data_IF_297100815515
#
_entry.id   IF_297100815515
#
_cell.length_a   1.000
_cell.length_b   1.000
_cell.length_c   1.000
_cell.angle_alpha   90.00
_cell.angle_beta   90.00
_cell.angle_gamma   90.00
#
_symmetry.space_group_name_H-M   'P 1'
#
loop_
_entity.id
_entity.type
_entity.pdbx_description
1 polymer ?
#
# COMPACT_ATOMS: atom_id res chain seq x y z
N UNK A 1 -37.72 1.98 15.22
CA UNK A 1 -36.62 0.33 14.66
C UNK A 1 -36.00 0.90 14.31
N UNK A 2 -35.90 1.92 13.40
CA UNK A 2 -34.67 2.60 12.63
C UNK A 2 -33.54 2.28 13.55
N UNK A 3 -33.96 2.44 14.48
CA UNK A 3 -32.19 2.69 15.41
C UNK A 3 -31.34 0.94 14.94
N UNK A 4 -31.95 0.47 14.65
CA UNK A 4 -31.57 -0.93 14.43
C UNK A 4 -31.42 -1.41 13.25
N UNK A 5 -31.98 -0.51 11.63
CA UNK A 5 -31.95 -0.40 10.46
C UNK A 5 -30.41 0.50 10.09
N UNK A 6 -30.10 1.44 11.08
CA UNK A 6 -29.35 2.17 10.83
C UNK A 6 -28.11 1.64 11.63
N UNK A 7 -27.89 0.87 12.50
CA UNK A 7 -26.71 0.29 13.09
C UNK A 7 -26.36 -0.95 12.18
N UNK A 8 -27.10 -1.46 11.46
CA UNK A 8 -27.08 -2.68 10.89
C UNK A 8 -26.23 -2.12 9.48
N UNK A 9 -26.97 -1.12 8.70
CA UNK A 9 -27.02 -0.36 7.71
C UNK A 9 -24.91 0.42 7.86
N UNK A 10 -24.73 0.84 9.05
CA UNK A 10 -23.60 1.05 9.21
C UNK A 10 -22.48 0.31 9.26
N UNK A 11 -22.80 -0.79 10.34
CA UNK A 11 -21.78 -2.08 10.21
C UNK A 11 -21.80 -2.59 9.06
N UNK A 12 -22.75 -3.11 8.15
CA UNK A 12 -22.84 -3.62 6.53
C UNK A 12 -22.29 -2.29 5.63
N UNK A 13 -22.36 -0.92 5.73
CA UNK A 13 -21.48 -0.27 4.95
C UNK A 13 -19.68 -0.77 5.21
N UNK A 14 -19.27 -0.59 6.64
CA UNK A 14 -18.15 -0.60 7.11
C UNK A 14 -17.24 -2.34 6.72
N UNK A 15 -18.01 -3.67 6.74
CA UNK A 15 -18.11 -4.77 6.31
C UNK A 15 -17.28 -4.93 5.04
N UNK A 16 -18.24 -3.78 4.21
CA UNK A 16 -18.03 -4.00 2.62
C UNK A 16 -16.44 -2.94 2.33
N UNK A 17 -16.21 -2.21 3.38
CA UNK A 17 -15.20 -1.12 3.13
C UNK A 17 -13.83 -2.75 3.23
N UNK A 18 -13.88 -3.03 4.69
CA UNK A 18 -13.34 -4.13 5.02
C UNK A 18 -12.95 -5.31 3.68
N UNK A 19 -13.91 -5.67 3.01
CA UNK A 19 -13.85 -6.31 1.87
C UNK A 19 -13.07 -5.92 1.00
N UNK A 20 -13.06 -4.78 0.24
CA UNK A 20 -12.66 -3.74 -0.46
C UNK A 20 -10.83 -3.91 -0.33
N UNK A 21 -10.69 -4.01 1.26
CA UNK A 21 -8.89 -3.44 1.95
C UNK A 21 -8.51 -5.29 1.43
N UNK A 22 -9.45 -6.33 1.55
CA UNK A 22 -8.60 -7.45 1.51
C UNK A 22 -8.49 -7.86 0.37
N UNK A 23 -9.65 -7.69 -0.14
CA UNK A 23 -9.40 -8.24 -1.99
C UNK A 23 -8.30 -7.07 -2.60
N UNK A 24 -8.16 -5.88 -2.39
CA UNK A 24 -7.01 -5.07 -2.32
C UNK A 24 -5.72 -6.02 -2.25
N UNK A 25 -5.88 -6.45 -0.91
CA UNK A 25 -4.50 -6.48 -0.36
C UNK A 25 -4.21 -8.30 -0.99
N UNK A 26 -5.29 -9.05 -1.33
CA UNK A 26 -5.28 -9.98 -2.21
C UNK A 26 -4.87 -10.12 -3.54
N UNK A 27 -5.20 -9.64 -4.48
CA UNK A 27 -5.12 -8.68 -5.81
C UNK A 27 -3.17 -8.48 -5.52
N UNK A 28 -2.48 -7.80 -4.95
CA UNK A 28 -1.43 -7.43 -4.11
C UNK A 28 -0.71 -8.50 -3.46
N UNK A 29 -0.43 -9.24 -3.57
CA UNK A 29 -0.33 -10.60 -2.87
C UNK A 29 1.21 -10.90 -3.47
N UNK A 30 1.23 -10.67 -5.04
CA UNK A 30 2.45 -11.40 -5.44
C UNK A 30 3.14 -10.12 -5.79
N UNK A 31 2.32 -8.91 -5.48
CA UNK A 31 3.51 -7.54 -5.57
C UNK A 31 4.57 -7.31 -5.04
N UNK A 32 6.10 -7.26 -5.55
CA UNK A 32 7.08 -6.92 -4.50
C UNK A 32 7.04 -5.55 -3.59
N UNK A 33 7.35 -5.92 -2.94
CA UNK A 33 7.69 -4.74 -1.57
C UNK A 33 6.31 -3.92 -1.52
N UNK A 34 4.66 -4.70 -1.86
CA UNK A 34 3.66 -4.38 -1.16
C UNK A 34 3.56 -4.76 0.19
N UNK A 35 3.33 -3.51 1.22
CA UNK A 35 2.69 -3.74 2.04
C UNK A 35 0.91 -3.14 2.52
N UNK A 36 0.67 -4.82 3.25
CA UNK A 36 -0.74 -4.96 3.41
C UNK A 36 -1.46 -3.20 4.27
N UNK A 37 -2.25 -3.20 3.37
CA UNK A 37 -3.52 -2.36 3.81
C UNK A 37 -4.05 -2.90 5.15
N UNK A 38 -4.00 -1.90 6.29
CA UNK A 38 -4.65 -2.94 7.72
C UNK A 38 -5.77 -1.25 7.72
N UNK A 39 -7.42 -2.13 8.35
CA UNK A 39 -8.33 -1.15 8.17
C UNK A 39 -8.63 -1.24 9.70
N UNK A 40 -8.97 -0.62 10.52
CA UNK A 40 -8.89 -0.11 12.02
C UNK A 40 -10.42 0.43 12.01
N UNK A 41 -11.15 -0.56 12.63
CA UNK A 41 -12.77 -0.06 13.00
C UNK A 41 -12.81 0.53 14.63
N UNK A 42 -13.20 1.80 14.56
CA UNK A 42 -13.78 2.02 16.09
C UNK A 42 -15.48 2.24 16.59
N UNK A 43 -16.30 2.08 17.58
CA UNK A 43 -16.88 2.15 18.21
C UNK A 43 -17.03 3.83 18.30
N UNK A 44 -18.00 4.15 17.71
CA UNK A 44 -18.42 5.49 18.46
C UNK A 44 -19.72 5.33 19.19
N UNK A 45 -20.12 5.95 20.30
CA UNK A 45 -21.03 6.02 20.55
C UNK A 45 -22.19 7.37 20.10
N UNK A 46 -23.35 6.79 20.23
CA UNK A 46 -24.27 8.17 19.88
C UNK A 46 -24.51 9.29 20.70
N UNK A 47 -24.02 10.48 20.76
CA UNK A 47 -24.37 11.03 22.19
C UNK A 47 -25.75 12.03 21.79
N UNK A 48 -26.45 12.05 22.67
CA UNK A 48 -27.52 12.82 22.07
C UNK A 48 -28.93 12.76 23.93
N UNK A 49 -29.79 13.35 23.80
CA UNK A 49 -30.98 13.55 24.82
C UNK A 49 -31.73 12.38 24.92
N UNK A 50 -31.45 11.28 24.32
CA UNK A 50 -32.08 9.83 24.63
C UNK A 50 -30.96 9.34 25.17
N UNK A 51 -31.57 8.56 26.12
CA UNK A 51 -30.73 7.26 26.59
C UNK A 51 -29.62 6.50 25.59
N UNK A 52 -28.56 6.35 26.38
CA UNK A 52 -27.41 5.46 25.68
C UNK A 52 -27.83 4.24 24.64
N UNK A 53 -28.31 4.10 23.69
CA UNK A 53 -28.78 2.77 23.67
C UNK A 53 -27.85 2.58 22.04
N UNK A 54 -27.67 3.46 21.38
CA UNK A 54 -27.03 3.41 19.85
C UNK A 54 -25.42 3.32 20.24
N UNK A 55 -24.27 2.75 19.46
CA UNK A 55 -23.19 2.74 19.28
C UNK A 55 -23.08 2.68 17.75
N UNK A 56 -22.56 3.26 16.98
CA UNK A 56 -22.24 3.19 15.13
C UNK A 56 -20.74 2.81 15.59
N UNK A 57 -20.11 2.38 13.76
CA UNK A 57 -18.84 1.98 13.80
C UNK A 57 -18.47 2.50 12.64
N UNK A 58 -17.14 3.54 12.78
CA UNK A 58 -16.58 4.41 12.06
C UNK A 58 -15.50 4.05 11.68
N UNK A 59 -14.71 3.59 10.44
CA UNK A 59 -13.63 3.52 9.63
C UNK A 59 -12.43 4.40 10.52
N UNK A 60 -11.73 3.96 11.32
CA UNK A 60 -10.35 4.71 11.27
C UNK A 60 -9.24 4.80 10.08
N UNK A 61 -8.47 6.19 9.75
CA UNK A 61 -7.42 6.45 9.06
C UNK A 61 -6.84 4.93 8.01
N UNK A 62 -6.90 4.22 6.87
CA UNK A 62 -6.09 3.19 6.61
C UNK A 62 -4.83 3.58 7.18
N UNK A 63 -4.29 2.36 7.36
CA UNK A 63 -2.88 2.27 7.88
C UNK A 63 -2.48 1.27 6.79
N UNK A 64 -0.96 0.94 7.13
CA UNK A 64 -0.23 -0.24 6.75
C UNK A 64 0.49 -0.85 7.27
N UNK A 65 0.46 -2.21 7.15
CA UNK A 65 1.64 -3.12 7.84
C UNK A 65 2.80 -3.16 7.10
N UNK A 66 3.96 -2.11 8.45
CA UNK A 66 5.26 -2.26 7.84
C UNK A 66 6.19 -3.07 7.99
N UNK A 67 5.70 -4.00 8.47
CA UNK A 67 6.47 -5.38 8.58
C UNK A 67 7.17 -5.75 7.12
N UNK A 68 8.70 -6.33 7.45
CA UNK A 68 9.09 -6.36 5.92
C UNK A 68 8.71 -7.76 5.18
N UNK A 69 8.31 -8.04 3.96
CA UNK A 69 7.94 -9.30 2.95
C UNK A 69 9.20 -10.03 3.33
N UNK A 70 8.87 -11.70 2.96
CA UNK A 70 10.01 -11.96 2.53
C UNK A 70 10.96 -11.12 1.38
N UNK A 71 12.21 -12.49 1.56
CA UNK A 71 13.13 -11.75 0.55
C UNK A 71 13.67 -13.07 -0.34
N UNK A 72 13.57 -12.70 -1.70
CA UNK A 72 13.43 -13.73 -2.68
C UNK A 72 14.86 -13.73 -3.36
N UNK A 73 15.96 -14.73 -3.43
CA UNK A 73 17.16 -14.25 -4.73
C UNK A 73 16.58 -14.41 -5.70
N UNK A 74 16.68 -13.38 -6.69
CA UNK A 74 16.22 -13.80 -8.12
C UNK A 74 17.58 -13.72 -8.87
N UNK A 75 18.61 -13.43 -8.32
CA UNK A 75 19.89 -13.16 -9.53
C UNK A 75 19.61 -12.34 -10.36
N UNK A 76 18.68 -11.44 -10.42
CA UNK A 76 19.02 -10.52 -11.66
C UNK A 76 19.41 -9.19 -11.04
N UNK A 77 19.93 -8.64 -12.02
CA UNK A 77 21.05 -7.70 -11.57
C UNK A 77 19.90 -6.30 -10.88
N UNK A 78 19.00 -6.08 -11.68
CA UNK A 78 17.95 -5.20 -11.50
C UNK A 78 17.04 -4.84 -10.38
N UNK A 79 17.23 -6.52 -10.36
CA UNK A 79 16.32 -6.07 -8.45
C UNK A 79 17.03 -6.27 -7.22
N UNK A 80 16.06 -5.28 -6.34
CA UNK A 80 16.95 -4.72 -5.74
C UNK A 80 15.83 -4.93 -4.29
N UNK A 81 16.53 -5.18 -2.98
CA UNK A 81 16.06 -4.76 -1.97
C UNK A 81 16.79 -4.26 -1.28
N UNK A 82 16.18 -3.42 -0.01
CA UNK A 82 16.54 -2.81 1.02
C UNK A 82 16.52 -3.12 2.33
N UNK A 83 17.33 -2.57 3.25
CA UNK A 83 17.28 -2.65 4.90
C UNK A 83 15.72 -2.11 5.49
N UNK A 84 15.50 -2.40 6.11
CA UNK A 84 13.78 -2.42 7.12
C UNK A 84 13.58 -0.43 6.99
N UNK A 85 14.27 0.16 6.88
CA UNK A 85 14.05 1.56 6.91
C UNK A 85 14.46 2.06 5.80
N UNK A 86 14.76 1.50 4.36
CA UNK A 86 15.18 2.16 3.41
C UNK A 86 14.10 2.07 2.50
N UNK A 87 14.22 3.24 1.45
CA UNK A 87 13.06 3.53 0.54
C UNK A 87 13.65 4.06 -0.96
N UNK A 88 12.85 2.93 -1.68
CA UNK A 88 13.31 3.92 -3.25
C UNK A 88 12.46 5.13 -3.40
N UNK A 89 13.27 6.08 -4.34
CA UNK A 89 12.46 7.02 -5.03
C UNK A 89 11.71 7.10 -6.03
N UNK A 90 10.63 7.27 -6.31
CA UNK A 90 9.70 7.24 -7.82
C UNK A 90 9.20 8.24 -8.06
N UNK A 91 9.20 8.75 -9.45
CA UNK A 91 8.22 9.81 -10.08
C UNK A 91 7.05 9.52 -9.94
N UNK A 92 5.85 9.90 -9.14
CA UNK A 92 4.22 10.11 -9.40
C UNK A 92 3.54 10.64 -10.76
N UNK A 93 3.00 10.45 -10.85
CA UNK A 93 2.26 10.94 -12.10
C UNK A 93 1.85 12.69 -12.07
N UNK A 94 1.88 12.71 -11.33
CA UNK A 94 1.73 14.80 -10.86
C UNK A 94 3.02 15.12 -10.87
N UNK A 95 4.39 14.58 -11.31
CA UNK A 95 5.37 14.86 -11.11
C UNK A 95 5.94 14.83 -9.90
N UNK A 96 5.86 14.44 -8.30
CA UNK A 96 5.86 14.52 -6.93
C UNK A 96 6.78 13.04 -6.79
N UNK A 97 7.48 13.10 -5.58
CA UNK A 97 8.21 12.12 -5.21
C UNK A 97 7.44 10.74 -4.09
N UNK A 98 7.59 10.06 -4.73
CA UNK A 98 6.57 9.01 -4.40
C UNK A 98 7.61 7.70 -3.74
N UNK A 99 7.60 7.14 -2.83
CA UNK A 99 8.47 6.42 -1.96
C UNK A 99 8.02 4.51 -2.04
N UNK A 100 8.55 3.41 -2.32
CA UNK A 100 8.30 2.21 -2.87
C UNK A 100 9.49 1.28 -2.29
N UNK A 101 9.02 0.18 -1.66
CA UNK A 101 9.74 -0.81 -1.36
C UNK A 101 10.03 -1.79 -2.57
N UNK A 102 9.17 -1.49 -3.57
CA UNK A 102 9.43 -2.39 -4.89
C UNK A 102 10.32 -2.04 -5.72
N UNK A 103 11.40 -3.10 -5.50
CA UNK A 103 12.68 -2.64 -6.36
C UNK A 103 12.91 -3.67 -7.51
N UNK A 104 11.97 -4.35 -8.45
CA UNK A 104 11.83 -4.53 -9.56
C UNK A 104 11.82 -3.75 -10.28
N UNK A 105 13.04 -3.06 -10.69
CA UNK A 105 13.59 -2.15 -11.64
C UNK A 105 13.35 -2.70 -12.70
N UNK A 106 13.07 -2.19 -14.35
CA UNK A 106 12.82 -2.28 -15.55
C UNK A 106 13.22 -1.45 -16.41
N UNK A 107 14.15 -1.55 -17.55
CA UNK A 107 14.55 -0.78 -18.28
C UNK A 107 13.55 -0.65 -19.26
N UNK A 108 12.94 0.81 -19.10
CA UNK A 108 11.68 0.65 -20.23
C UNK A 108 12.19 1.26 -21.76
N UNK A 109 11.20 1.51 -22.61
CA UNK A 109 11.22 1.26 -24.23
C UNK A 109 12.58 2.86 -24.75
N UNK A 110 12.53 3.89 -23.84
CA UNK A 110 13.32 5.23 -24.02
C UNK A 110 14.82 4.95 -23.10
N UNK A 111 15.25 3.65 -22.41
CA UNK A 111 16.36 3.54 -21.67
C UNK A 111 15.84 4.03 -20.11
N UNK A 112 14.51 4.48 -20.01
CA UNK A 112 14.60 5.40 -18.68
C UNK A 112 13.56 4.55 -17.62
N UNK A 113 15.06 3.80 -16.64
CA UNK A 113 14.33 2.92 -15.34
C UNK A 113 13.03 3.17 -14.75
N UNK A 114 12.35 2.39 -14.85
CA UNK A 114 11.24 2.26 -14.04
C UNK A 114 10.63 1.47 -13.17
N UNK A 115 10.18 1.07 -12.00
CA UNK A 115 9.04 0.48 -11.07
C UNK A 115 7.66 0.81 -11.31
N UNK A 116 6.94 -0.74 -11.53
CA UNK A 116 5.49 -0.14 -11.78
C UNK A 116 5.10 0.77 -12.67
N UNK A 117 5.96 1.08 -14.24
CA UNK A 117 5.84 2.62 -14.85
C UNK A 117 6.13 3.60 -14.30
N UNK A 118 6.45 3.40 -13.10
CA UNK A 118 6.78 4.97 -12.42
C UNK A 118 8.64 5.36 -13.16
N UNK A 119 8.90 6.36 -13.19
CA UNK A 119 10.45 6.84 -13.06
C UNK A 119 10.82 6.61 -12.00
N UNK A 120 12.18 6.33 -12.30
CA UNK A 120 12.68 5.81 -10.71
C UNK A 120 14.02 7.05 -10.78
N UNK A 121 13.97 7.79 -9.35
CA UNK A 121 14.60 8.88 -9.18
C UNK A 121 16.38 8.78 -8.50
N UNK A 122 17.05 8.98 -9.30
CA UNK A 122 18.28 9.12 -9.00
C UNK A 122 18.96 10.66 -8.01
N UNK A 123 19.65 10.68 -7.51
CA UNK A 123 20.26 12.01 -6.65
C UNK A 123 20.89 13.25 -8.30
N UNK A 124 20.15 13.15 -8.91
CA UNK A 124 20.16 13.82 -10.15
C UNK A 124 19.23 13.77 -11.01
N UNK A 125 17.88 13.12 -10.29
CA UNK A 125 16.55 13.32 -11.31
C UNK A 125 16.61 11.68 -12.14
N UNK A 126 15.36 11.90 -12.56
CA UNK A 126 14.99 10.57 -13.66
C UNK A 126 16.44 9.82 -14.34
N UNK A 127 16.46 8.23 -13.73
CA UNK A 127 17.97 7.57 -14.55
C UNK A 127 17.05 7.06 -15.47
N UNK A 128 18.21 7.37 -16.59
CA UNK A 128 18.23 6.85 -17.90
C UNK A 128 19.78 6.00 -18.11
N UNK A 129 19.11 5.02 -18.67
CA UNK A 129 20.67 4.21 -19.10
C UNK A 129 20.39 3.76 -20.58
N UNK A 130 21.78 4.10 -21.05
CA UNK A 130 22.07 3.46 -23.20
C UNK A 130 21.27 2.15 -23.38
N UNK A 131 20.64 2.41 -24.08
CA UNK A 131 19.81 1.43 -25.08
C UNK A 131 20.78 -0.41 -24.86
N UNK A 132 20.58 -1.23 -24.62
CA UNK A 132 20.96 -2.65 -24.90
C UNK A 132 22.30 -2.63 -24.05
N UNK A 133 22.20 -1.95 -23.04
CA UNK A 133 23.40 -1.51 -21.86
C UNK A 133 22.96 -3.26 -20.90
N UNK A 134 24.40 -3.97 -20.70
CA UNK A 134 24.07 -4.77 -19.41
C UNK A 134 24.18 -4.00 -18.09
N UNK A 135 23.38 -3.81 -17.52
CA UNK A 135 23.44 -2.63 -15.84
C UNK A 135 23.47 -3.77 -14.68
N UNK A 136 24.15 -3.09 -13.63
CA UNK A 136 24.43 -3.51 -12.46
C UNK A 136 24.29 -2.30 -11.63
N UNK A 137 23.89 -2.65 -10.23
CA UNK A 137 23.74 -1.63 -9.60
C UNK A 137 24.21 -2.42 -7.88
N UNK A 138 25.37 -0.91 -7.30
CA UNK A 138 25.90 -1.86 -6.68
C UNK A 138 25.17 -1.27 -4.99
N UNK A 139 25.72 -1.86 -3.98
CA UNK A 139 25.43 -1.89 -2.96
C UNK A 139 25.18 -0.58 -2.02
N UNK A 140 25.40 0.72 -2.74
CA UNK A 140 25.53 1.82 -2.36
C UNK A 140 24.56 2.62 -3.52
N UNK A 141 23.79 1.88 -3.95
CA UNK A 141 23.25 2.37 -4.77
C UNK A 141 24.23 2.99 -6.40
N UNK A 142 25.08 2.94 -6.73
CA UNK A 142 25.60 3.49 -8.22
C UNK A 142 24.96 2.68 -9.03
N UNK A 143 24.39 2.89 -9.98
CA UNK A 143 24.29 2.19 -11.29
C UNK A 143 25.12 2.32 -12.28
N UNK A 144 25.83 1.47 -13.04
CA UNK A 144 26.51 1.14 -13.80
C UNK A 144 26.24 0.37 -15.28
N UNK A 145 26.71 1.05 -16.32
CA UNK A 145 26.45 0.60 -17.46
C UNK A 145 27.50 -0.23 -17.93
N UNK A 146 27.42 -1.59 -19.36
CA UNK A 146 28.35 -1.79 -19.94
C UNK A 146 27.64 -1.85 -21.08
N UNK A 147 27.96 -0.60 -22.36
CA UNK A 147 27.64 -0.96 -23.70
C UNK A 147 27.95 -2.18 -24.42
N UNK A 148 26.69 -2.64 -25.58
CA UNK A 148 26.75 -3.71 -26.21
C UNK A 148 28.53 -3.57 -27.02
N UNK A 149 29.49 -4.53 -26.93
CA UNK A 149 30.50 -4.81 -27.78
C UNK A 149 31.99 -3.85 -27.08
N UNK A 150 31.23 -3.16 -25.91
CA UNK A 150 32.13 -2.59 -25.23
C UNK A 150 33.06 -3.32 -24.10
N UNK A 151 34.48 -3.62 -23.50
CA UNK A 151 34.80 -4.77 -22.96
C UNK A 151 34.72 -4.53 -21.37
N UNK A 152 34.67 -5.72 -20.73
CA UNK A 152 34.35 -5.78 -19.31
C UNK A 152 34.56 -4.56 -18.34
N UNK A 153 36.07 -4.10 -18.76
CA UNK A 153 36.50 -3.27 -18.34
C UNK A 153 36.15 -1.96 -17.90
N UNK A 154 35.15 -1.52 -19.13
CA UNK A 154 34.58 0.11 -19.48
C UNK A 154 33.59 0.04 -18.76
N UNK A 155 32.84 -0.46 -17.88
CA UNK A 155 31.87 -0.20 -17.26
C UNK A 155 31.90 1.05 -16.89
N UNK A 156 30.85 1.90 -16.73
CA UNK A 156 30.86 3.10 -16.75
C UNK A 156 29.28 3.44 -15.94
N UNK A 157 29.93 4.43 -14.71
CA UNK A 157 28.90 4.86 -13.75
C UNK A 157 27.78 6.25 -14.84
N UNK A 158 26.47 5.25 -14.83
CA UNK A 158 25.02 6.42 -15.68
C UNK A 158 24.88 7.21 -14.28
N UNK A 159 24.43 6.33 -12.78
CA UNK A 159 23.64 7.47 -12.04
C UNK A 159 23.80 6.68 -10.86
N UNK A 160 23.43 7.64 -9.56
CA UNK A 160 23.02 6.53 -8.39
C UNK A 160 21.29 6.73 -8.16
N UNK A 161 21.37 6.03 -7.62
CA UNK A 161 20.07 5.52 -6.62
C UNK A 161 19.64 6.69 -5.70
N UNK A 162 18.39 7.41 -5.49
CA UNK A 162 18.33 8.29 -4.40
C UNK A 162 17.76 7.02 -3.31
N UNK A 163 18.17 6.90 -2.26
CA UNK A 163 17.63 6.07 -1.37
C UNK A 163 17.76 6.42 -0.09
N UNK A 164 16.52 6.85 0.74
CA UNK A 164 16.06 7.41 1.32
C UNK A 164 15.71 6.93 3.31
N UNK A 165 15.91 7.49 4.35
CA UNK A 165 15.32 7.02 5.26
C UNK A 165 13.80 7.77 5.81
N UNK A 166 13.12 6.42 6.20
CA UNK A 166 11.86 7.08 6.55
C UNK A 166 11.46 5.98 7.40
N UNK A 167 11.04 6.28 8.61
CA UNK A 167 10.00 5.34 9.73
C UNK A 167 9.00 4.59 9.13
N UNK A 168 8.08 3.54 9.42
CA UNK A 168 7.08 3.45 9.42
C UNK A 168 5.84 4.27 9.78
N UNK A 169 6.12 5.34 10.93
CA UNK A 169 4.92 5.92 11.30
C UNK A 169 5.48 7.53 10.67
N UNK A 170 6.45 7.92 9.82
CA UNK A 170 6.40 9.15 9.07
C UNK A 170 6.19 9.03 7.26
N UNK A 171 5.37 7.68 7.08
CA UNK A 171 4.96 7.28 6.21
C UNK A 171 3.82 7.12 5.67
N UNK A 172 2.83 7.18 4.99
CA UNK A 172 1.54 6.75 4.59
C UNK A 172 1.33 6.56 2.99
N UNK A 173 0.57 5.28 3.39
CA UNK A 173 0.01 4.86 1.62
C UNK A 173 -1.05 5.87 1.04
N UNK A 174 -0.63 6.41 -0.64
CA UNK A 174 -1.40 7.35 -0.69
C UNK A 174 -2.43 6.00 -2.02
N UNK A 175 -3.42 7.03 -2.64
CA UNK A 175 -4.33 5.87 -3.48
C UNK A 175 -3.49 5.03 -5.00
N UNK A 176 -2.23 5.94 -5.19
CA UNK A 176 -1.42 5.40 -6.35
C UNK A 176 -0.87 4.39 -6.15
N UNK A 177 -0.74 4.14 -4.54
CA UNK A 177 -0.37 2.96 -4.27
C UNK A 177 1.20 3.20 -3.57
N UNK A 178 1.67 4.37 -4.21
CA UNK A 178 3.18 5.18 -3.02
C UNK A 178 3.20 5.45 -2.10
N UNK A 179 4.03 5.26 -1.40
CA UNK A 179 4.00 5.82 -0.14
C UNK A 179 4.89 7.78 0.41
N UNK A 180 4.18 8.22 0.64
CA UNK A 180 4.33 9.86 0.93
C UNK A 180 4.23 10.06 2.29
N UNK A 181 5.22 11.08 2.70
CA UNK A 181 5.34 11.09 4.09
C UNK A 181 4.09 12.00 4.53
N UNK A 182 3.70 11.39 5.90
CA UNK A 182 2.60 11.96 6.51
C UNK A 182 2.59 13.75 7.04
N UNK A 183 1.93 14.63 7.24
CA UNK A 183 1.70 16.12 7.19
C UNK A 183 2.99 16.64 8.50
N UNK A 184 2.77 15.54 9.60
CA UNK A 184 3.82 15.50 10.87
C UNK A 184 5.01 15.82 10.21
N UNK A 185 5.69 14.72 9.53
CA UNK A 185 6.77 14.11 8.99
C UNK A 185 7.30 15.32 8.19
N UNK A 186 6.46 15.54 7.17
CA UNK A 186 6.45 16.90 6.07
C UNK A 186 6.94 18.41 7.18
N UNK A 187 6.24 18.39 8.26
CA UNK A 187 6.52 19.67 8.48
C UNK A 187 7.77 19.75 9.21
N UNK A 188 8.66 18.50 9.64
CA UNK A 188 9.57 17.84 10.61
C UNK A 188 10.70 18.58 9.52
N UNK A 189 10.69 17.51 8.45
CA UNK A 189 12.02 17.44 7.55
C UNK A 189 12.05 17.69 5.68
N UNK A 190 10.81 18.36 5.38
CA UNK A 190 10.25 18.95 4.66
C UNK A 190 9.63 18.02 3.86
N UNK A 191 8.82 18.61 2.53
CA UNK A 191 8.38 18.30 1.54
C UNK A 191 9.00 16.75 0.76
N UNK A 192 10.01 16.55 0.55
CA UNK A 192 10.85 15.55 0.17
C UNK A 192 12.15 14.88 1.21
N UNK A 193 12.26 14.09 1.56
CA UNK A 193 13.38 13.07 1.63
C UNK A 193 15.16 13.22 1.31
N UNK A 194 15.62 13.90 1.87
CA UNK A 194 17.28 13.51 1.31
C UNK A 194 17.77 12.35 1.19
N UNK A 195 18.58 12.16 0.25
CA UNK A 195 19.73 11.08 -0.16
C UNK A 195 19.62 10.50 1.42
N UNK A 196 19.98 9.24 1.65
CA UNK A 196 20.51 9.06 2.92
C UNK A 196 21.50 8.18 2.95
N UNK A 197 23.32 8.44 2.82
CA UNK A 197 24.34 7.27 2.13
C UNK A 197 24.78 6.55 3.14
N UNK A 198 23.75 6.09 4.08
CA UNK A 198 23.60 4.70 5.53
C UNK A 198 23.35 3.51 4.53
N UNK A 199 22.09 3.81 3.96
CA UNK A 199 21.32 3.11 3.30
C UNK A 199 22.34 2.04 2.65
N UNK A 200 21.68 1.03 2.47
CA UNK A 200 22.40 -0.17 1.51
C UNK A 200 21.42 -1.14 1.01
N UNK A 201 21.44 -1.30 -0.72
CA UNK A 201 20.55 -2.43 -1.39
C UNK A 201 21.70 -3.94 -1.37
N UNK A 202 20.65 -4.73 -1.44
CA UNK A 202 20.84 -6.05 -2.00
C UNK A 202 20.54 -6.20 -3.24
N UNK A 203 21.38 -6.89 -4.33
CA UNK A 203 21.04 -6.78 -5.77
C UNK A 203 20.59 -7.87 -5.90
N UNK A 204 20.04 -8.49 -6.95
CA UNK A 204 19.98 -9.66 -7.32
C UNK A 204 18.57 -10.31 -6.62
N UNK A 205 17.55 -9.70 -5.34
CA UNK A 205 17.16 -9.62 -4.62
C UNK A 205 16.02 -9.13 -4.46
N UNK A 206 14.26 -9.40 -4.16
CA UNK A 206 13.43 -8.36 -4.17
C UNK A 206 12.83 -8.94 -2.89
N UNK A 207 12.00 -7.84 -2.20
CA UNK A 207 11.17 -7.81 -0.99
C UNK A 207 9.64 -8.38 -1.75
N UNK A 208 9.18 -9.64 -1.32
CA UNK A 208 8.01 -9.22 -1.65
C UNK A 208 6.52 -8.83 -0.65
N UNK A 209 5.58 -9.34 -1.03
CA UNK A 209 4.45 -8.74 -0.33
C UNK A 209 4.22 -9.32 1.11
N UNK A 210 4.12 -8.70 1.62
CA UNK A 210 3.50 -9.22 3.32
C UNK A 210 2.07 -9.86 3.80
N UNK A 211 1.22 -9.52 2.62
CA UNK A 211 0.28 -10.19 2.24
C UNK A 211 0.31 -11.59 2.63
N UNK A 212 -0.60 -12.12 3.56
CA UNK A 212 -0.91 -13.57 4.04
C UNK A 212 -2.39 -13.97 3.40
N UNK A 213 -2.14 -14.51 1.88
CA UNK A 213 -3.60 -14.91 0.94
C UNK A 213 -4.26 -15.98 1.47
N UNK A 214 -3.87 -16.89 2.96
CA UNK A 214 -4.89 -18.07 2.76
C UNK A 214 -5.47 -17.00 4.18
N UNK A 215 -4.89 -15.84 4.91
CA UNK A 215 -5.79 -15.41 5.86
C UNK A 215 -6.32 -14.41 5.21
N UNK A 216 -6.16 -13.62 4.29
CA UNK A 216 -6.79 -12.71 3.97
C UNK A 216 -8.10 -13.60 2.98
N UNK A 217 -8.05 -14.67 2.04
CA UNK A 217 -9.48 -15.64 1.73
C UNK A 217 -10.00 -15.97 3.24
N UNK A 218 -9.79 -16.09 4.24
CA UNK A 218 -10.72 -16.52 4.85
C UNK A 218 -11.41 -15.41 5.60
N UNK A 219 -10.48 -14.30 5.60
CA UNK A 219 -11.16 -12.99 6.38
C UNK A 219 -12.26 -12.18 5.39
N UNK A 220 -11.74 -12.82 3.46
CA UNK A 220 -12.95 -12.34 2.45
C UNK A 220 -14.81 -13.19 2.70
N UNK A 221 -14.51 -14.47 3.70
CA UNK A 221 -15.66 -15.10 3.56
C UNK A 221 -16.03 -15.24 5.31
N UNK A 222 -15.54 -14.67 5.77
CA UNK A 222 -15.84 -14.13 6.86
C UNK A 222 -16.62 -12.62 7.11
N UNK A 223 -15.94 -11.84 6.28
CA UNK A 223 -16.75 -10.48 5.96
C UNK A 223 -18.06 -10.72 5.28
N UNK A 224 -18.10 -11.52 4.12
CA UNK A 224 -19.24 -11.89 3.34
C UNK A 224 -20.60 -12.55 3.97
N UNK A 225 -19.89 -13.41 5.24
CA UNK A 225 -21.30 -14.08 5.73
C UNK A 225 -21.47 -12.82 7.27
N UNK A 226 -20.65 -12.12 7.54
CA UNK A 226 -20.91 -10.59 8.33
C UNK A 226 -21.54 -9.62 7.74
N UNK A 227 -21.81 -9.68 6.38
CA UNK A 227 -22.20 -8.52 5.43
C UNK A 227 -24.14 -9.37 5.70
N UNK A 228 -23.77 -10.66 4.65
CA UNK A 228 -25.25 -11.30 5.26
C UNK A 228 -26.28 -11.45 6.78
N UNK A 229 -25.53 -11.90 7.10
CA UNK A 229 -25.99 -11.65 8.50
C UNK A 229 -26.36 -10.34 8.80
N UNK A 230 -26.07 -8.37 8.52
CA UNK A 230 -26.12 -7.47 8.93
C UNK A 230 -27.39 -7.26 7.93
N UNK A 231 -27.65 -7.78 6.45
CA UNK A 231 -28.58 -7.53 5.71
C UNK A 231 -30.25 -8.52 6.44
N UNK A 232 -29.58 -9.57 6.59
CA UNK A 232 -30.68 -10.45 7.58
C UNK A 232 -31.53 -9.97 8.52
N UNK A 233 -30.67 -9.31 9.30
CA UNK A 233 -31.20 -8.01 10.48
C UNK A 233 -32.26 -6.90 9.84
N UNK A 234 -31.75 -6.61 8.96
CA UNK A 234 -32.65 -5.40 8.04
C UNK A 234 -33.89 -5.87 7.83
N UNK A 235 -33.57 -7.40 7.24
CA UNK A 235 -34.94 -7.51 6.88
C UNK A 235 -36.09 -7.89 7.44
N UNK A 236 -35.28 -8.54 8.65
CA UNK A 236 -35.79 -8.93 10.19
C UNK A 236 -37.08 -8.07 10.83
N UNK A 237 -36.38 -7.01 10.40
CA UNK A 237 -36.64 -5.14 11.12
C UNK A 237 -38.03 -5.11 10.39
N UNK A 238 -37.60 -5.04 8.70
CA UNK A 238 -38.48 -4.49 7.99
C UNK A 238 -40.12 -5.28 7.69
N UNK A 239 -40.07 -6.86 8.02
CA UNK A 239 -40.85 -7.56 8.41
C UNK A 239 -41.48 -7.34 9.43
N UNK A 240 -41.11 -7.38 10.55
CA UNK A 240 -41.67 -7.31 11.91
C UNK A 240 -42.26 -5.76 11.97
N UNK A 241 -41.89 -4.66 11.13
CA UNK A 241 -42.75 -3.52 11.08
C UNK A 241 -44.31 -3.47 9.96
N UNK A 242 -43.74 -4.57 9.09
CA UNK A 242 -45.01 -4.58 8.36
C UNK A 242 -45.73 -5.54 9.08
N UNK A 243 -45.56 -6.14 10.02
CA UNK A 243 -46.39 -7.23 11.29
C UNK A 243 -47.18 -6.16 12.05
N UNK A 244 -46.36 -5.13 12.41
CA UNK A 244 -46.99 -4.36 13.60
C UNK A 244 -47.93 -3.33 12.64
N UNK A 245 -47.46 -3.10 11.72
CA UNK A 245 -48.51 -1.98 11.02
C UNK A 245 -50.03 -2.60 10.61
N UNK A 246 -49.90 -4.02 10.21
CA UNK A 246 -51.04 -4.73 10.48
C UNK A 246 -51.77 -4.95 11.89
N UNK A 247 -51.39 -5.07 12.76
CA UNK A 247 -52.41 -4.51 13.74
C UNK A 247 -52.49 -3.38 14.21
N UNK A 248 -52.08 -2.29 13.96
CA UNK A 248 -52.60 -1.08 13.77
C UNK A 248 -54.09 -0.86 12.64
N UNK A 249 -53.52 -1.60 11.52
CA UNK A 249 -54.81 -1.34 10.49
C UNK A 249 -55.80 -2.45 11.15
N UNK A 250 -56.04 -3.30 11.80
CA UNK A 250 -57.13 -4.04 12.50
C UNK A 250 -57.90 -3.13 13.55
N UNK A 251 -57.61 -2.20 14.30
CA UNK A 251 -57.54 -1.84 15.19
C UNK A 251 -58.46 0.32 14.81
#
# INVERSE_FOLDING_TARGET
MDHAIYTAMGAASQTLNQQAVTASNLANASTPGFRAQLNALRAVPVDGLSLATRTLVTASTPGADMTPGQLDYTSRPLDVALQQDGWLVVQAADGAEGYTRNGNIQVGPTGQLTIQGHPVIGEGGPITVPEGSEITIAADGTISALNPGDPPNTVAPVGRLKLVKAEGNEVQRSDDGLFRLTAEAQAERGAVLAADPSIRIMSGVLEGSNVKPVEAMTDMIANARRFEMQMKVITSVDENEGRANQLLSMS
#
